data_IF_731711770266
#
_entry.id   IF_731711770266
#
_cell.length_a   1.000
_cell.length_b   1.000
_cell.length_c   1.000
_cell.angle_alpha   90.00
_cell.angle_beta   90.00
_cell.angle_gamma   90.00
#
_symmetry.space_group_name_H-M   'P 1'
#
loop_
_entity.id
_entity.type
_entity.pdbx_description
1 polymer ?
#
# COMPACT_ATOMS: atom_id res chain seq x y z
N UNK A 1 4.58 7.65 -58.05
CA UNK A 1 3.90 7.69 -56.57
C UNK A 1 4.67 7.55 -55.41
N UNK A 2 5.35 7.98 -55.60
CA UNK A 2 6.42 8.06 -54.02
C UNK A 2 6.09 7.03 -52.67
N UNK A 3 6.42 5.98 -52.20
CA UNK A 3 5.93 5.30 -50.72
C UNK A 3 6.63 6.42 -49.88
N UNK A 4 5.66 7.02 -49.10
CA UNK A 4 5.61 7.74 -48.25
C UNK A 4 6.69 7.25 -46.75
N UNK A 5 7.95 7.37 -46.68
CA UNK A 5 8.53 7.01 -46.03
C UNK A 5 8.02 7.37 -44.52
N UNK A 6 7.59 6.62 -43.68
CA UNK A 6 7.10 6.50 -42.88
C UNK A 6 8.39 7.08 -41.43
N UNK A 7 8.82 7.87 -40.57
CA UNK A 7 9.80 7.66 -40.38
C UNK A 7 10.04 6.45 -39.08
N UNK A 8 11.35 6.29 -38.84
CA UNK A 8 11.59 5.29 -38.30
C UNK A 8 11.63 5.56 -36.49
N UNK A 9 10.59 5.01 -35.98
CA UNK A 9 9.72 4.92 -34.23
C UNK A 9 11.47 4.49 -33.66
N UNK A 10 11.22 5.69 -32.53
CA UNK A 10 12.31 5.18 -31.95
C UNK A 10 12.12 3.27 -31.04
N UNK A 11 11.37 2.97 -31.45
CA UNK A 11 10.78 1.16 -30.91
C UNK A 11 11.38 0.69 -32.04
N UNK A 12 11.57 0.89 -33.61
CA UNK A 12 12.63 0.18 -34.48
C UNK A 12 13.79 0.45 -34.30
N UNK A 13 14.41 0.51 -33.36
CA UNK A 13 15.77 0.94 -33.41
C UNK A 13 16.22 -0.59 -32.50
N UNK A 14 17.16 -0.83 -32.88
CA UNK A 14 17.68 -2.30 -32.02
C UNK A 14 17.88 -2.34 -30.78
N UNK A 15 17.85 -3.96 -30.03
CA UNK A 15 17.92 -3.60 -28.98
C UNK A 15 19.09 -3.16 -27.44
N UNK A 16 20.57 -3.70 -28.73
CA UNK A 16 21.87 -3.01 -28.27
C UNK A 16 21.18 -1.16 -28.23
N UNK A 17 20.92 -0.75 -29.02
CA UNK A 17 20.87 0.89 -28.96
C UNK A 17 19.47 1.00 -27.52
N UNK A 18 18.60 0.52 -27.56
CA UNK A 18 18.13 0.59 -26.44
C UNK A 18 18.91 0.03 -25.40
N UNK A 19 19.32 -0.70 -25.43
CA UNK A 19 20.49 -1.09 -23.85
C UNK A 19 21.42 -0.18 -23.84
N UNK A 20 22.39 0.24 -24.08
CA UNK A 20 22.77 1.19 -24.67
C UNK A 20 22.81 2.65 -23.42
N UNK A 21 21.78 2.98 -24.24
CA UNK A 21 20.55 4.30 -23.69
C UNK A 21 20.47 3.72 -22.63
N UNK A 22 20.02 2.85 -21.95
CA UNK A 22 19.05 2.37 -20.42
C UNK A 22 20.12 2.73 -19.66
N UNK A 23 21.40 2.30 -19.73
CA UNK A 23 22.73 1.91 -19.07
C UNK A 23 22.44 3.42 -18.46
N UNK A 24 22.83 4.54 -19.21
CA UNK A 24 23.28 5.89 -19.17
C UNK A 24 21.97 6.80 -18.25
N UNK A 25 21.15 5.98 -18.37
CA UNK A 25 19.23 6.47 -17.26
C UNK A 25 19.75 5.99 -16.14
N UNK A 26 19.31 7.53 -15.43
CA UNK A 26 18.97 6.84 -13.90
C UNK A 26 17.89 5.99 -13.81
N UNK A 27 17.25 5.32 -12.44
CA UNK A 27 16.33 4.24 -11.93
C UNK A 27 15.08 4.82 -12.67
N UNK A 28 14.52 6.08 -12.17
CA UNK A 28 13.34 6.42 -12.46
C UNK A 28 12.93 6.88 -13.94
N UNK A 29 13.82 7.50 -14.69
CA UNK A 29 14.29 8.03 -16.20
C UNK A 29 13.77 6.05 -16.70
N UNK A 30 14.51 5.31 -16.60
CA UNK A 30 14.60 4.00 -16.78
C UNK A 30 12.77 3.20 -16.81
N UNK A 31 12.41 3.74 -15.24
CA UNK A 31 11.38 3.20 -15.21
C UNK A 31 9.91 3.82 -15.86
N UNK A 32 10.20 5.12 -16.03
CA UNK A 32 9.29 5.80 -16.89
C UNK A 32 9.25 5.49 -18.47
N UNK A 33 10.45 5.31 -18.96
CA UNK A 33 10.85 4.73 -20.41
C UNK A 33 10.15 3.49 -20.60
N UNK A 34 10.09 2.22 -19.34
CA UNK A 34 9.39 0.98 -19.32
C UNK A 34 7.88 1.00 -19.06
N UNK A 35 7.33 2.24 -18.46
CA UNK A 35 6.33 2.74 -18.64
C UNK A 35 5.24 2.68 -19.63
N UNK A 36 6.20 3.13 -20.74
CA UNK A 36 5.42 4.14 -22.10
C UNK A 36 4.61 3.05 -22.94
N UNK A 37 5.34 1.89 -23.01
CA UNK A 37 4.59 1.12 -23.80
C UNK A 37 5.22 -0.69 -23.65
N UNK A 38 4.18 -1.24 -23.73
CA UNK A 38 4.56 -2.74 -23.87
C UNK A 38 6.21 -3.50 -24.08
N UNK A 39 6.56 -2.85 -25.48
CA UNK A 39 8.12 -3.17 -25.70
C UNK A 39 9.14 -3.05 -24.90
N UNK A 40 8.99 -1.81 -24.58
CA UNK A 40 9.77 -0.96 -23.17
C UNK A 40 9.72 -1.54 -21.61
N UNK A 41 8.57 -2.17 -21.43
CA UNK A 41 8.11 -2.94 -19.89
C UNK A 41 8.80 -4.43 -20.33
N UNK A 42 8.92 -4.85 -21.56
CA UNK A 42 9.63 -6.25 -21.65
C UNK A 42 11.32 -6.07 -21.74
N UNK A 43 11.63 -5.49 -22.48
CA UNK A 43 13.08 -5.12 -22.58
C UNK A 43 14.16 -4.44 -21.74
N UNK A 44 13.11 -3.32 -21.18
CA UNK A 44 13.98 -2.38 -20.35
C UNK A 44 13.20 -3.21 -18.98
N UNK A 45 14.22 -4.10 -18.13
CA UNK A 45 14.31 -4.45 -17.09
C UNK A 45 15.93 -3.50 -15.95
N UNK A 46 14.86 -2.45 -15.37
CA UNK A 46 16.11 -1.75 -14.85
C UNK A 46 16.96 -2.69 -13.98
N UNK A 47 16.56 -3.70 -12.89
CA UNK A 47 17.37 -5.11 -12.18
C UNK A 47 18.54 -5.62 -13.43
N UNK A 48 18.18 -5.58 -14.61
CA UNK A 48 18.81 -6.56 -15.06
C UNK A 48 20.05 -5.34 -15.76
N UNK A 49 19.57 -4.35 -16.37
CA UNK A 49 20.37 -3.29 -16.79
C UNK A 49 21.10 -2.59 -15.59
N UNK A 50 20.79 -1.70 -14.98
CA UNK A 50 21.04 -0.85 -13.78
C UNK A 50 22.14 -1.63 -12.98
N UNK A 51 23.16 -1.16 -12.57
CA UNK A 51 23.99 -1.97 -11.61
C UNK A 51 23.34 -1.67 -10.13
N UNK A 52 24.00 -2.51 -8.92
CA UNK A 52 23.58 -2.52 -7.70
C UNK A 52 23.76 -1.16 -6.89
N UNK A 53 24.55 -0.58 -7.08
CA UNK A 53 25.11 0.85 -6.46
C UNK A 53 23.89 1.65 -7.13
N UNK A 54 23.25 2.08 -8.33
CA UNK A 54 22.88 2.71 -9.16
C UNK A 54 21.19 2.28 -8.29
N UNK A 55 20.54 1.33 -8.51
CA UNK A 55 20.27 0.27 -7.38
C UNK A 55 18.92 0.75 -6.35
N UNK A 56 20.15 1.03 -5.65
CA UNK A 56 20.59 1.22 -4.24
C UNK A 56 20.40 2.52 -3.26
N UNK A 57 21.28 3.59 -4.54
CA UNK A 57 21.12 4.87 -3.88
C UNK A 57 19.86 5.39 -4.42
N UNK A 58 18.52 4.86 -5.81
CA UNK A 58 17.72 5.25 -6.18
C UNK A 58 16.52 4.81 -4.47
N UNK A 59 16.81 3.55 -4.27
CA UNK A 59 15.93 2.96 -3.07
C UNK A 59 16.06 3.51 -1.95
N UNK A 60 17.07 4.04 -1.27
CA UNK A 60 17.49 4.68 -0.44
C UNK A 60 17.03 6.22 -0.29
N UNK A 61 17.28 7.13 -1.21
CA UNK A 61 16.75 7.98 -1.47
C UNK A 61 15.00 7.81 -1.33
N UNK A 62 14.17 6.93 -2.44
CA UNK A 62 12.79 6.92 -1.92
C UNK A 62 12.42 6.66 -0.80
N UNK A 63 13.10 5.23 0.55
CA UNK A 63 12.82 4.97 1.60
C UNK A 63 12.77 6.58 2.45
N UNK A 64 14.15 7.28 2.43
CA UNK A 64 13.59 8.49 3.05
C UNK A 64 12.95 9.44 2.57
N UNK A 65 12.27 9.54 1.60
CA UNK A 65 10.98 10.63 1.67
C UNK A 65 9.86 9.77 1.90
N UNK A 66 9.84 8.69 1.88
CA UNK A 66 8.58 7.91 2.29
C UNK A 66 8.45 7.86 3.89
N UNK A 67 9.55 8.06 4.65
CA UNK A 67 9.19 7.72 6.36
C UNK A 67 9.44 9.48 6.49
N UNK A 68 9.81 10.87 5.52
CA UNK A 68 9.53 12.06 6.13
C UNK A 68 8.32 12.24 5.97
N UNK A 69 7.47 11.97 4.93
CA UNK A 69 5.73 11.75 4.85
C UNK A 69 5.28 10.75 5.54
N UNK A 70 5.65 9.97 6.46
CA UNK A 70 5.08 9.08 7.40
C UNK A 70 4.47 7.68 7.08
N UNK A 71 4.73 7.22 5.64
CA UNK A 71 4.43 6.57 5.26
C UNK A 71 5.07 4.77 5.83
N UNK A 72 5.95 4.89 6.40
CA UNK A 72 6.69 3.57 7.07
C UNK A 72 7.02 2.63 6.36
N UNK A 73 7.24 3.05 4.89
CA UNK A 73 8.19 1.80 3.82
C UNK A 73 9.18 1.28 4.27
N UNK A 74 9.70 0.87 3.94
CA UNK A 74 11.34 0.22 3.59
C UNK A 74 12.01 -0.32 2.57
N UNK A 75 12.60 -0.35 1.81
CA UNK A 75 13.28 -0.99 1.03
C UNK A 75 13.46 -2.11 1.18
N UNK A 76 13.40 -3.42 0.50
CA UNK A 76 13.89 -4.46 0.58
C UNK A 76 15.41 -4.36 -1.07
N UNK A 77 16.56 -4.81 -0.28
CA UNK A 77 17.62 -4.45 -1.03
C UNK A 77 18.44 -5.98 -1.85
N UNK A 78 17.18 -6.44 -2.08
CA UNK A 78 17.30 -8.25 -2.60
C UNK A 78 16.34 -8.20 -3.75
N UNK A 79 14.84 -7.66 -3.45
CA UNK A 79 14.24 -7.67 -4.45
C UNK A 79 13.14 -6.18 -4.83
N UNK A 80 13.97 -4.91 -4.64
CA UNK A 80 13.90 -4.02 -4.80
C UNK A 80 12.31 -3.49 -4.90
N UNK A 81 11.65 -3.97 -3.56
CA UNK A 81 10.40 -3.54 -3.14
C UNK A 81 10.26 -2.68 -1.61
N UNK A 82 9.01 -1.69 -1.98
CA UNK A 82 8.83 -0.91 -0.45
C UNK A 82 8.02 -2.04 0.05
N UNK A 83 8.22 -1.97 1.76
CA UNK A 83 7.42 -3.32 1.89
C UNK A 83 7.13 -2.45 3.93
N UNK A 84 6.04 -2.56 3.88
CA UNK A 84 6.03 -1.99 5.28
C UNK A 84 7.09 -3.05 6.36
N UNK A 85 7.17 -1.91 7.73
CA UNK A 85 8.23 -2.56 8.68
C UNK A 85 7.67 -4.40 9.26
N UNK A 86 6.61 -4.40 9.12
CA UNK A 86 6.41 -5.75 9.52
C UNK A 86 6.73 -7.03 9.17
N UNK A 87 6.98 -6.79 7.16
CA UNK A 87 8.06 -7.42 6.44
C UNK A 87 9.43 -7.68 6.40
N UNK A 88 9.54 -6.74 7.71
CA UNK A 88 11.31 -7.17 7.88
C UNK A 88 11.56 -7.73 9.59
N UNK A 89 13.15 -8.20 9.49
CA UNK A 89 13.73 -8.57 11.32
C UNK A 89 13.90 -7.40 11.56
N UNK A 90 14.22 -7.02 12.59
CA UNK A 90 14.88 -6.52 13.56
C UNK A 90 16.34 -6.25 13.48
N UNK A 91 17.33 -5.71 12.95
CA UNK A 91 18.81 -5.40 13.05
C UNK A 91 19.09 -3.86 13.96
N UNK A 92 20.15 -4.56 14.88
CA UNK A 92 20.12 -2.67 15.36
C UNK A 92 20.89 -1.56 14.55
N UNK A 93 20.85 -1.61 13.31
CA UNK A 93 20.65 -0.87 12.73
C UNK A 93 19.79 -0.37 11.66
N UNK A 94 18.44 -1.35 12.26
CA UNK A 94 17.43 -1.03 10.93
C UNK A 94 17.32 0.12 10.77
N UNK A 95 17.39 1.47 11.45
CA UNK A 95 16.78 2.64 10.87
C UNK A 95 17.91 3.46 10.16
N UNK A 96 19.30 2.54 10.25
CA UNK A 96 20.50 3.16 9.35
C UNK A 96 20.38 3.19 7.73
N UNK A 97 19.88 4.50 7.10
CA UNK A 97 19.77 4.55 5.82
C UNK A 97 20.41 3.18 5.16
N UNK A 98 22.32 3.48 5.02
CA UNK A 98 22.75 2.87 4.43
C UNK A 98 23.19 1.29 4.99
N UNK A 99 21.86 0.01 4.68
CA UNK A 99 22.44 -1.16 4.54
C UNK A 99 21.89 -2.21 4.01
N UNK A 100 22.91 -2.25 2.87
CA UNK A 100 22.86 -3.41 1.88
C UNK A 100 22.11 -4.49 2.02
N UNK A 101 22.23 -4.85 3.47
CA UNK A 101 21.60 -6.19 4.16
C UNK A 101 20.28 -6.26 4.77
N UNK A 102 19.34 -5.46 4.20
CA UNK A 102 18.11 -5.39 4.44
C UNK A 102 16.99 -5.83 3.91
N UNK A 103 17.11 -6.98 4.24
CA UNK A 103 15.88 -7.92 3.34
C UNK A 103 14.10 -8.36 3.83
N UNK A 104 13.56 -8.43 3.05
CA UNK A 104 12.35 -8.87 3.71
C UNK A 104 12.41 -10.26 3.68
N UNK A 105 11.35 -10.93 4.62
CA UNK A 105 11.04 -12.02 5.31
C UNK A 105 11.13 -12.92 3.90
N UNK A 106 10.59 -12.80 3.13
CA UNK A 106 10.46 -13.70 1.91
C UNK A 106 12.06 -13.72 1.50
N UNK A 107 12.81 -12.64 1.21
CA UNK A 107 14.04 -13.00 0.37
C UNK A 107 14.92 -13.13 1.85
N UNK A 108 15.19 -13.09 2.70
CA UNK A 108 15.89 -13.62 3.91
C UNK A 108 15.50 -15.04 3.92
N UNK A 109 14.55 -15.92 3.50
CA UNK A 109 14.20 -17.27 3.61
C UNK A 109 14.58 -17.50 2.54
N UNK A 110 14.72 -17.22 1.03
CA UNK A 110 15.45 -17.78 0.28
C UNK A 110 16.74 -17.56 0.80
N UNK A 111 17.46 -16.97 0.68
CA UNK A 111 18.81 -16.90 0.96
C UNK A 111 19.19 -17.06 2.20
N UNK A 112 18.17 -17.73 3.14
CA UNK A 112 18.37 -18.49 4.54
C UNK A 112 19.11 -18.06 5.33
N UNK A 113 19.08 -16.32 5.99
CA UNK A 113 20.10 -15.42 6.50
C UNK A 113 20.16 -15.97 7.46
N UNK A 114 19.16 -16.12 8.18
CA UNK A 114 19.11 -17.19 9.55
C UNK A 114 18.71 -18.48 10.05
N UNK A 115 19.40 -18.50 11.17
CA UNK A 115 19.47 -19.71 11.80
C UNK A 115 18.63 -21.01 11.75
N UNK A 116 17.99 -22.28 11.68
CA UNK A 116 16.89 -22.70 11.92
C UNK A 116 16.29 -22.72 13.11
N UNK A 117 14.97 -22.87 13.28
CA UNK A 117 14.29 -22.13 14.43
C UNK A 117 14.56 -21.84 15.51
N UNK A 118 15.99 -20.60 15.07
CA UNK A 118 15.79 -19.64 16.08
C UNK A 118 15.11 -18.15 15.83
N UNK A 119 14.75 -17.68 17.13
CA UNK A 119 13.93 -16.44 17.30
C UNK A 119 14.40 -15.25 16.86
N UNK A 120 13.79 -14.51 15.86
CA UNK A 120 14.45 -13.47 15.37
C UNK A 120 13.31 -12.34 15.85
N UNK A 121 13.63 -11.21 16.24
CA UNK A 121 12.79 -10.37 16.45
C UNK A 121 12.31 -9.38 15.41
N UNK A 122 11.18 -9.05 15.00
CA UNK A 122 10.12 -8.34 14.26
C UNK A 122 10.66 -7.42 14.27
N UNK A 123 11.19 -6.29 13.07
CA UNK A 123 11.39 -4.93 13.11
C UNK A 123 10.08 -3.98 13.99
N UNK A 124 8.67 -4.36 13.33
CA UNK A 124 7.44 -3.70 13.76
C UNK A 124 7.30 -3.78 15.80
N UNK A 125 7.09 -5.16 15.96
CA UNK A 125 6.88 -5.37 17.23
C UNK A 125 8.21 -6.16 18.03
N UNK A 126 8.83 -5.54 19.28
CA UNK A 126 9.58 -6.23 19.83
C UNK A 126 9.61 -7.08 20.39
N UNK A 127 8.36 -7.55 21.01
CA UNK A 127 7.88 -8.97 21.81
C UNK A 127 7.36 -9.96 20.67
N UNK A 128 7.26 -9.75 19.45
CA UNK A 128 6.93 -10.62 18.42
C UNK A 128 8.30 -11.34 17.48
N UNK A 129 8.44 -12.42 17.96
CA UNK A 129 9.76 -13.24 17.03
C UNK A 129 9.09 -14.12 16.54
N UNK A 130 10.14 -14.18 15.28
CA UNK A 130 9.38 -15.10 14.09
C UNK A 130 10.73 -16.21 13.80
N UNK A 131 10.31 -17.35 14.07
CA UNK A 131 11.23 -18.70 13.45
C UNK A 131 11.44 -18.98 12.12
N UNK A 132 12.63 -19.36 11.37
CA UNK A 132 12.98 -19.65 10.04
C UNK A 132 13.03 -20.91 10.10
N UNK A 133 12.05 -21.20 9.10
CA UNK A 133 12.52 -23.09 8.98
C UNK A 133 13.25 -23.25 7.61
N UNK A 134 15.12 -23.49 8.31
CA UNK A 134 15.20 -23.90 6.33
C UNK A 134 14.20 -25.00 5.71
N UNK A 135 13.65 -25.71 6.15
CA UNK A 135 13.27 -27.03 5.39
C UNK A 135 11.87 -26.63 4.76
N UNK A 136 11.37 -26.17 4.98
CA UNK A 136 10.09 -25.30 4.43
C UNK A 136 10.38 -23.74 3.65
N UNK A 137 11.60 -23.65 4.05
CA UNK A 137 11.90 -21.51 3.76
C UNK A 137 10.53 -20.91 4.35
N UNK A 138 10.11 -20.56 4.98
CA UNK A 138 9.20 -20.25 6.07
C UNK A 138 9.38 -19.51 7.29
N UNK A 139 9.10 -18.04 7.32
CA UNK A 139 9.12 -17.42 9.13
C UNK A 139 7.20 -18.19 9.48
N UNK A 140 7.77 -18.22 10.78
CA UNK A 140 6.66 -18.20 11.79
C UNK A 140 6.78 -17.65 12.87
N UNK A 141 5.25 -17.35 13.51
CA UNK A 141 5.17 -17.28 15.36
C UNK A 141 5.72 -18.84 16.17
N UNK A 142 5.93 -18.19 17.24
CA UNK A 142 6.17 -18.97 18.22
C UNK A 142 4.54 -20.15 18.02
N UNK A 143 3.92 -19.81 18.28
CA UNK A 143 2.73 -20.91 18.33
C UNK A 143 2.66 -21.42 17.07
N UNK A 144 2.87 -21.17 15.65
CA UNK A 144 2.57 -21.96 14.52
C UNK A 144 4.25 -22.57 14.09
N UNK A 145 5.42 -22.51 14.32
CA UNK A 145 6.65 -22.88 14.19
C UNK A 145 6.59 -24.16 13.60
N UNK A 146 7.33 -24.72 12.52
CA UNK A 146 7.67 -26.07 12.55
C UNK A 146 8.36 -26.80 13.78
N UNK A 147 8.23 -28.02 13.75
CA UNK A 147 8.79 -28.48 15.03
C UNK A 147 10.29 -29.58 14.11
N UNK A 148 10.16 -29.60 13.15
CA UNK A 148 11.23 -30.92 12.24
C UNK A 148 12.30 -30.41 12.76
N UNK A 149 13.13 -30.98 13.10
CA UNK A 149 14.45 -31.29 13.04
C UNK A 149 15.25 -30.37 11.32
N UNK A 150 16.27 -29.94 11.38
CA UNK A 150 17.00 -29.38 10.05
C UNK A 150 17.77 -30.62 9.45
N UNK A 151 17.01 -30.67 8.39
CA UNK A 151 18.06 -31.73 7.08
C UNK A 151 19.12 -31.41 6.82
N UNK A 152 20.18 -32.25 7.03
CA UNK A 152 21.20 -32.03 6.73
C UNK A 152 21.68 -32.43 5.32
N UNK A 153 22.82 -32.95 4.95
CA UNK A 153 23.27 -33.78 3.94
C UNK A 153 23.43 -35.34 3.94
N UNK A 154 23.44 -35.65 5.36
CA UNK A 154 23.34 -36.70 5.75
C UNK A 154 22.35 -37.26 6.23
N UNK A 155 21.30 -37.11 6.07
CA UNK A 155 19.83 -37.27 6.80
C UNK A 155 19.35 -38.49 5.70
N UNK A 156 18.78 -39.36 6.50
CA UNK A 156 18.45 -40.33 5.71
C UNK A 156 16.90 -40.03 5.42
N UNK A 157 16.56 -41.08 4.33
CA UNK A 157 15.07 -40.83 3.77
C UNK A 157 13.98 -40.68 4.80
N UNK A 158 13.78 -41.42 5.95
CA UNK A 158 13.23 -41.68 7.16
C UNK A 158 12.78 -40.08 7.56
N UNK A 159 14.65 -39.83 8.41
CA UNK A 159 14.71 -38.80 8.91
C UNK A 159 14.04 -36.63 7.58
N UNK A 160 14.40 -37.14 6.58
CA UNK A 160 13.77 -36.34 5.66
C UNK A 160 12.34 -35.95 6.00
N UNK A 161 11.77 -37.31 5.88
CA UNK A 161 10.04 -37.39 5.29
C UNK A 161 9.61 -37.04 6.90
N UNK A 162 10.18 -37.72 8.23
CA UNK A 162 9.70 -36.97 9.18
C UNK A 162 9.78 -35.29 9.73
N UNK A 163 10.79 -35.13 9.38
CA UNK A 163 11.25 -33.58 9.55
C UNK A 163 10.51 -32.71 8.58
N UNK A 164 10.35 -33.21 7.39
CA UNK A 164 9.00 -32.57 6.47
C UNK A 164 7.83 -32.53 6.96
N UNK A 165 7.26 -33.44 7.87
CA UNK A 165 5.99 -33.64 8.33
C UNK A 165 5.66 -32.90 9.12
N UNK A 166 6.55 -32.43 9.98
CA UNK A 166 7.21 -31.47 11.33
C UNK A 166 6.94 -30.27 10.57
N UNK A 167 6.73 -30.31 9.63
CA UNK A 167 7.07 -28.74 8.82
C UNK A 167 5.25 -28.74 8.82
N UNK A 168 4.96 -27.11 9.11
CA UNK A 168 3.31 -26.70 9.21
C UNK A 168 3.18 -26.71 7.75
N UNK A 169 2.81 -27.86 7.60
CA UNK A 169 1.88 -28.53 5.71
C UNK A 169 1.53 -26.24 5.41
N UNK A 170 2.06 -26.46 4.30
CA UNK A 170 1.60 -25.01 3.47
C UNK A 170 0.19 -24.76 3.97
N UNK A 171 -0.57 -24.16 4.82
CA UNK A 171 -1.96 -24.22 4.68
C UNK A 171 -2.28 -23.59 3.54
N UNK A 172 -3.07 -24.43 2.23
CA UNK A 172 -2.67 -24.39 1.17
C UNK A 172 -1.73 -23.98 -0.11
N UNK A 173 -1.52 -24.60 -1.06
CA UNK A 173 -0.96 -23.83 -2.22
C UNK A 173 -1.60 -22.69 -2.56
N UNK A 174 -0.92 -21.84 -2.50
CA UNK A 174 -1.81 -20.26 -3.38
C UNK A 174 -2.42 -20.47 -4.21
N UNK A 175 -4.14 -20.45 -4.04
CA UNK A 175 -4.34 -20.92 -5.46
C UNK A 175 -4.42 -20.21 -6.94
N UNK A 176 -3.87 -20.01 -8.07
CA UNK A 176 -3.56 -19.53 -9.08
C UNK A 176 -3.80 -18.00 -9.36
N UNK A 177 -5.57 -17.95 -8.90
CA UNK A 177 -5.81 -16.33 -8.58
C UNK A 177 -5.29 -15.59 -7.87
N UNK A 178 -5.16 -16.07 -6.50
CA UNK A 178 -4.14 -15.08 -5.61
C UNK A 178 -2.83 -14.85 -6.34
N UNK A 179 -2.61 -15.16 -7.14
CA UNK A 179 -1.29 -15.02 -7.76
C UNK A 179 -1.51 -13.95 -9.05
N UNK A 180 -2.49 -13.26 -9.02
CA UNK A 180 -2.61 -12.41 -10.00
C UNK A 180 -2.18 -10.82 -9.32
N UNK A 181 -2.19 -10.42 -10.42
CA UNK A 181 -0.97 -8.73 -9.88
C UNK A 181 -2.42 -8.11 -9.03
N UNK A 182 -1.70 -6.99 -8.40
CA UNK A 182 -2.15 -6.36 -7.78
C UNK A 182 -3.55 -4.96 -8.54
N UNK A 183 -3.20 -5.00 -9.65
CA UNK A 183 -3.74 -4.06 -10.50
C UNK A 183 -5.12 -4.81 -10.97
N UNK A 184 -5.01 -6.15 -11.19
CA UNK A 184 -6.13 -7.00 -11.35
C UNK A 184 -7.04 -7.16 -10.39
N UNK A 185 -6.70 -7.38 -8.79
CA UNK A 185 -6.80 -7.54 -7.78
C UNK A 185 -8.01 -5.89 -7.40
N UNK A 186 -7.46 -4.94 -7.97
CA UNK A 186 -8.09 -3.72 -7.73
C UNK A 186 -9.37 -3.37 -8.21
N UNK A 187 -9.13 -4.02 -9.66
CA UNK A 187 -10.74 -3.69 -10.76
C UNK A 187 -11.53 -5.01 -9.93
N UNK A 188 -10.89 -5.88 -9.78
CA UNK A 188 -12.31 -6.88 -9.07
C UNK A 188 -12.54 -6.23 -7.86
N UNK A 189 -12.03 -5.67 -7.04
CA UNK A 189 -12.25 -4.90 -5.58
C UNK A 189 -13.33 -3.74 -5.80
N UNK A 190 -13.37 -2.91 -7.23
CA UNK A 190 -14.08 -2.07 -7.80
C UNK A 190 -15.84 -2.33 -8.17
N UNK A 191 -15.61 -3.33 -8.06
CA UNK A 191 -17.40 -4.43 -8.74
C UNK A 191 -17.46 -5.14 -7.18
N UNK A 192 -17.03 -5.15 -6.36
CA UNK A 192 -17.42 -5.24 -5.22
C UNK A 192 -17.81 -4.19 -3.98
N UNK A 193 -18.46 -4.69 -3.69
CA UNK A 193 -19.06 -3.99 -2.33
C UNK A 193 -17.97 -3.86 -0.76
N UNK A 194 -18.13 -2.87 0.43
CA UNK A 194 -16.65 -3.34 1.19
C UNK A 194 -16.43 -3.93 1.64
N UNK A 195 -17.68 -4.73 2.08
CA UNK A 195 -18.24 -6.23 3.25
C UNK A 195 -16.85 -7.18 2.65
N UNK A 196 -17.40 -7.52 1.23
CA UNK A 196 -17.05 -8.70 0.07
C UNK A 196 -15.15 -8.19 -0.13
N UNK A 197 -14.74 -6.95 -0.02
CA UNK A 197 -13.14 -6.67 0.03
C UNK A 197 -12.92 -7.10 0.91
N UNK A 198 -13.15 -6.38 2.28
CA UNK A 198 -13.23 -7.10 3.61
C UNK A 198 -12.84 -8.59 3.76
N UNK A 199 -14.19 -9.26 3.15
CA UNK A 199 -14.06 -10.48 3.07
C UNK A 199 -12.76 -11.02 2.65
N UNK A 200 -13.04 -10.50 0.97
CA UNK A 200 -11.60 -10.96 -0.16
C UNK A 200 -9.95 -11.33 0.83
N UNK A 201 -9.92 -9.82 1.33
CA UNK A 201 -8.64 -10.21 1.98
C UNK A 201 -8.33 -10.80 3.33
N UNK A 202 -9.71 -11.67 3.70
CA UNK A 202 -9.20 -12.74 4.93
C UNK A 202 -9.19 -13.56 4.27
N UNK A 203 -9.59 -13.97 3.08
CA UNK A 203 -9.63 -15.57 2.53
C UNK A 203 -8.40 -16.34 2.64
N UNK A 204 -7.16 -15.89 2.45
CA UNK A 204 -6.22 -16.46 2.66
C UNK A 204 -4.51 -14.78 3.15
N UNK A 205 -3.60 -15.14 3.99
CA UNK A 205 -2.68 -14.33 4.08
C UNK A 205 -2.22 -14.12 2.60
N UNK A 206 -1.63 -14.41 1.47
CA UNK A 206 -1.36 -13.48 -0.25
C UNK A 206 -2.63 -12.64 0.42
N UNK A 207 -3.97 -12.90 0.08
CA UNK A 207 -4.78 -12.10 -0.43
C UNK A 207 -4.93 -11.06 0.78
N UNK A 208 -4.83 -10.71 2.20
CA UNK A 208 -4.36 -9.99 3.09
C UNK A 208 -3.24 -8.95 2.58
N UNK A 209 -2.53 -8.96 2.24
CA UNK A 209 -1.12 -8.53 2.14
C UNK A 209 -1.11 -8.32 0.50
N UNK A 210 -1.90 -8.08 -0.50
CA UNK A 210 -2.26 -8.05 -1.80
C UNK A 210 -3.69 -7.01 -1.92
N UNK A 211 -4.40 -7.20 -0.90
CA UNK A 211 -6.02 -6.79 -0.97
C UNK A 211 -5.50 -5.35 0.05
N UNK A 212 -6.06 -4.32 -0.43
CA UNK A 212 -5.79 -3.25 0.28
C UNK A 212 -7.51 -2.32 0.11
N UNK A 213 -8.01 -3.16 1.13
CA UNK A 213 -9.53 -2.31 1.41
C UNK A 213 -9.76 -0.99 1.62
N UNK A 214 -9.00 -0.77 2.91
CA UNK A 214 -8.45 0.82 2.71
C UNK A 214 -8.00 1.95 1.58
N UNK A 215 -7.07 1.39 0.78
CA UNK A 215 -6.50 2.24 -0.34
C UNK A 215 -7.62 2.06 -1.54
N UNK A 216 -8.09 1.08 -1.89
CA UNK A 216 -8.96 0.41 -3.34
C UNK A 216 -10.40 0.91 -3.02
N UNK A 217 -11.15 1.04 -1.82
CA UNK A 217 -12.24 0.88 -1.61
C UNK A 217 -12.74 2.65 -1.73
N UNK A 218 -13.09 3.38 -2.50
CA UNK A 218 -13.34 4.78 -2.23
C UNK A 218 -14.01 5.05 -0.65
N UNK A 219 -13.43 6.20 0.09
CA UNK A 219 -14.11 6.49 1.53
C UNK A 219 -15.49 6.40 1.48
N UNK A 220 -16.14 7.39 0.23
CA UNK A 220 -17.56 7.90 1.32
C UNK A 220 -18.15 6.28 1.47
N UNK A 221 -18.14 4.99 0.52
CA UNK A 221 -18.36 3.68 0.83
C UNK A 221 -17.81 3.27 2.00
N UNK A 222 -16.56 3.15 2.56
CA UNK A 222 -16.08 2.56 3.73
C UNK A 222 -16.79 3.80 4.79
N UNK A 223 -16.71 4.54 5.18
CA UNK A 223 -17.65 5.54 6.37
C UNK A 223 -18.96 5.02 6.09
N UNK A 224 -19.66 4.94 4.89
CA UNK A 224 -21.37 4.05 5.24
C UNK A 224 -21.31 3.34 5.68
N UNK A 225 -20.70 1.98 5.46
CA UNK A 225 -20.28 0.61 5.37
C UNK A 225 -19.89 0.73 7.09
N UNK A 226 -19.44 1.41 7.48
CA UNK A 226 -18.72 1.48 9.47
C UNK A 226 -20.06 1.79 10.17
N UNK A 227 -20.65 3.12 9.37
CA UNK A 227 -21.91 3.64 9.99
C UNK A 227 -22.83 3.29 9.92
N UNK A 228 -23.30 1.97 8.89
CA UNK A 228 -24.45 1.51 9.00
C UNK A 228 -24.38 -0.05 9.90
N UNK A 229 -23.31 -0.40 9.85
CA UNK A 229 -22.76 -1.30 10.53
C UNK A 229 -23.13 -1.16 12.23
N UNK A 230 -22.22 -0.07 12.75
CA UNK A 230 -22.65 0.47 14.03
C UNK A 230 -24.57 0.91 13.99
N UNK A 231 -24.91 1.47 13.68
CA UNK A 231 -26.14 1.98 13.47
C UNK A 231 -26.88 0.73 13.98
N UNK A 232 -26.80 -0.76 12.87
CA UNK A 232 -27.55 -1.70 13.21
C UNK A 232 -27.11 -2.23 14.78
N UNK A 233 -25.62 -2.55 14.78
CA UNK A 233 -25.46 -2.78 16.15
C UNK A 233 -25.86 -2.53 17.37
N UNK A 234 -26.21 -1.25 16.93
CA UNK A 234 -26.77 0.08 18.22
C UNK A 234 -28.30 0.31 17.84
N UNK A 235 -29.13 -0.31 17.74
CA UNK A 235 -30.62 -0.17 17.21
C UNK A 235 -31.24 -0.82 18.60
N UNK A 236 -30.86 -1.26 19.54
CA UNK A 236 -31.33 -1.87 20.44
C UNK A 236 -30.56 -2.04 21.94
N UNK A 237 -29.59 -1.35 21.72
CA UNK A 237 -28.53 -1.19 22.82
C UNK A 237 -28.16 0.29 23.85
N UNK A 238 -28.43 0.43 25.18
CA UNK A 238 -28.26 1.59 25.50
C UNK A 238 -27.34 2.29 25.94
N UNK A 239 -26.15 1.20 25.80
CA UNK A 239 -25.12 1.83 25.94
C UNK A 239 -24.31 0.86 24.96
N UNK A 240 -23.30 2.04 24.38
CA UNK A 240 -22.58 1.18 23.06
C UNK A 240 -21.41 1.01 23.40
N UNK A 241 -20.86 -0.32 23.53
CA UNK A 241 -19.54 -1.20 24.01
C UNK A 241 -18.77 -0.68 22.87
N UNK A 242 -19.14 -0.35 21.66
CA UNK A 242 -18.59 -0.98 20.41
C UNK A 242 -18.35 1.09 19.63
N UNK A 243 -17.37 1.55 19.13
CA UNK A 243 -17.35 2.55 18.24
C UNK A 243 -16.64 2.87 17.22
N UNK A 244 -17.65 3.45 16.46
CA UNK A 244 -16.73 3.67 14.84
C UNK A 244 -15.89 4.43 15.03
N UNK A 245 -14.37 3.58 14.27
CA UNK A 245 -13.06 4.53 13.90
C UNK A 245 -12.86 4.79 12.19
N UNK A 246 -13.43 6.15 12.01
CA UNK A 246 -13.86 6.75 10.69
C UNK A 246 -12.64 6.87 9.82
N UNK A 247 -10.94 6.59 10.36
CA UNK A 247 -9.61 6.37 10.27
C UNK A 247 -9.43 5.11 9.21
N UNK A 248 -9.66 4.14 10.13
CA UNK A 248 -9.26 3.00 9.55
C UNK A 248 -9.98 1.94 9.11
N UNK A 249 -11.79 2.78 9.44
CA UNK A 249 -12.86 2.20 8.99
C UNK A 249 -13.40 0.70 9.45
N UNK A 250 -13.17 0.63 10.55
CA UNK A 250 -13.66 -0.56 11.47
C UNK A 250 -14.41 -0.13 13.03
N UNK A 251 -15.30 -0.88 13.61
CA UNK A 251 -15.62 -0.31 14.84
C UNK A 251 -14.56 -0.97 15.81
N UNK A 252 -14.28 -0.39 16.75
CA UNK A 252 -13.50 -0.61 17.96
C UNK A 252 -14.03 -0.41 19.32
N UNK A 253 -13.51 -1.02 20.48
CA UNK A 253 -14.27 -1.58 21.90
C UNK A 253 -13.64 0.39 22.37
N UNK A 254 -15.15 1.12 23.81
CA UNK A 254 -14.57 1.90 23.70
C UNK A 254 -13.37 2.42 24.30
N UNK A 255 -13.23 1.43 25.23
CA UNK A 255 -11.09 1.55 25.78
C UNK A 255 -10.53 2.40 24.38
N UNK A 256 -10.51 2.13 23.22
CA UNK A 256 -9.72 2.18 21.99
C UNK A 256 -9.85 3.65 21.62
N UNK A 257 -10.74 4.45 22.52
CA UNK A 257 -10.75 6.29 22.24
C UNK A 257 -10.60 7.11 23.46
N UNK A 258 -10.36 7.95 23.41
CA UNK A 258 -10.32 8.88 24.63
C UNK A 258 -11.32 9.71 24.62
N UNK A 259 -11.28 9.91 26.43
CA UNK A 259 -12.56 10.64 26.69
C UNK A 259 -12.85 11.58 26.42
N UNK A 260 -11.86 12.39 25.62
CA UNK A 260 -12.42 13.71 25.29
C UNK A 260 -12.98 13.19 24.35
N UNK A 261 -12.91 12.61 22.97
CA UNK A 261 -13.30 11.99 21.99
C UNK A 261 -15.03 11.35 22.25
N UNK A 262 -15.19 10.77 23.15
CA UNK A 262 -15.92 10.05 23.71
C UNK A 262 -16.83 11.32 24.25
N UNK A 263 -16.74 11.81 24.91
CA UNK A 263 -17.28 13.34 25.37
C UNK A 263 -17.99 14.38 24.72
N UNK A 264 -16.70 14.57 23.40
CA UNK A 264 -17.54 15.19 22.23
C UNK A 264 -18.35 14.75 21.72
N UNK A 265 -18.27 13.00 21.41
CA UNK A 265 -19.96 12.48 20.56
C UNK A 265 -21.17 12.63 22.06
N UNK A 266 -20.49 12.62 22.94
CA UNK A 266 -21.69 12.22 23.65
C UNK A 266 -22.83 14.09 24.00
N UNK A 267 -21.96 14.83 23.52
CA UNK A 267 -22.62 16.32 23.66
C UNK A 267 -22.73 16.96 22.09
N UNK A 268 -21.90 16.22 21.19
CA UNK A 268 -22.56 16.36 20.01
C UNK A 268 -22.14 15.65 18.52
N UNK A 269 -23.25 14.97 18.72
CA UNK A 269 -23.30 13.67 17.95
C UNK A 269 -23.52 13.88 16.25
N UNK A 270 -23.08 15.53 15.77
CA UNK A 270 -22.77 15.56 14.37
C UNK A 270 -21.39 15.41 14.36
N UNK A 271 -19.98 15.13 15.53
CA UNK A 271 -18.46 15.10 15.04
C UNK A 271 -18.01 13.80 15.05
N UNK A 272 -19.39 12.52 15.33
CA UNK A 272 -19.31 11.39 15.50
C UNK A 272 -18.03 10.65 13.94
N UNK A 273 -18.25 11.55 13.16
CA UNK A 273 -17.53 10.97 12.14
C UNK A 273 -16.31 11.41 12.27
N UNK A 274 -15.75 12.35 12.80
CA UNK A 274 -14.15 12.62 13.38
C UNK A 274 -13.46 11.22 14.35
N UNK A 275 -14.66 10.83 14.75
CA UNK A 275 -14.02 9.49 15.82
C UNK A 275 -12.95 9.06 15.05
N UNK A 276 -11.86 8.36 16.02
CA UNK A 276 -10.32 8.03 15.45
C UNK A 276 -10.14 7.23 16.58
N UNK A 277 -9.78 5.67 16.49
CA UNK A 277 -9.19 5.34 17.74
C UNK A 277 -7.95 5.57 17.82
N UNK A 278 -7.59 5.38 19.27
CA UNK A 278 -5.71 5.72 19.70
C UNK A 278 -4.56 5.95 18.53
N UNK A 279 -4.61 4.23 18.29
CA UNK A 279 -3.74 3.75 17.60
C UNK A 279 -3.91 4.71 16.14
N UNK A 280 -5.12 4.96 15.61
CA UNK A 280 -5.15 6.26 14.05
C UNK A 280 -4.58 7.39 15.16
N UNK A 281 -4.77 7.68 15.92
CA UNK A 281 -4.42 9.23 16.47
C UNK A 281 -3.16 9.35 16.42
N UNK A 282 -2.45 8.69 17.23
CA UNK A 282 -0.88 8.36 17.05
C UNK A 282 -0.47 7.77 15.87
N UNK A 283 -1.12 7.22 14.53
CA UNK A 283 -0.27 7.28 13.35
C UNK A 283 -0.30 9.26 12.82
N UNK A 284 -1.45 9.47 12.88
CA UNK A 284 -1.25 11.33 12.59
C UNK A 284 -0.27 11.80 13.48
N UNK A 285 -0.47 11.56 14.83
CA UNK A 285 0.47 12.37 15.98
C UNK A 285 2.36 12.09 15.63
N UNK A 286 2.85 11.65 15.03
CA UNK A 286 3.87 11.15 14.46
C UNK A 286 4.76 12.30 13.86
N UNK A 287 3.72 13.08 12.87
CA UNK A 287 4.50 14.35 12.07
C UNK A 287 3.72 15.58 11.73
N UNK A 288 3.46 16.51 11.55
CA UNK A 288 3.03 17.74 11.16
C UNK A 288 3.10 17.50 9.72
N UNK A 289 3.97 16.60 9.37
CA UNK A 289 3.81 15.94 7.24
C UNK A 289 3.46 14.30 7.60
N UNK A 290 2.66 14.02 8.49
CA UNK A 290 1.97 12.85 8.40
C UNK A 290 1.04 12.77 7.29
N UNK A 291 1.38 11.71 6.13
CA UNK A 291 0.14 12.07 4.89
C UNK A 291 -0.80 11.76 5.51
N UNK A 292 -1.21 10.78 6.52
CA UNK A 292 -2.28 10.34 7.28
C UNK A 292 -3.00 11.78 7.69
N UNK A 293 -2.36 12.52 8.42
CA UNK A 293 -2.63 13.41 9.07
C UNK A 293 -3.15 14.64 8.04
N UNK A 294 -2.23 14.66 7.15
CA UNK A 294 -2.39 15.66 5.94
C UNK A 294 -3.94 15.14 5.65
N UNK A 295 -3.83 13.64 4.64
CA UNK A 295 -5.68 13.36 4.09
C UNK A 295 -6.61 14.01 5.23
N UNK A 296 -6.38 13.04 6.51
CA UNK A 296 -7.53 13.11 7.62
C UNK A 296 -8.23 14.72 7.38
N UNK A 297 -6.77 15.81 7.68
CA UNK A 297 -7.39 17.32 7.82
C UNK A 297 -8.86 17.78 6.44
N UNK A 298 -8.09 16.86 4.69
CA UNK A 298 -9.15 17.17 3.55
C UNK A 298 -10.12 16.26 3.75
N UNK A 299 -10.54 16.21 5.09
CA UNK A 299 -12.05 15.44 5.19
C UNK A 299 -12.66 16.40 5.63
N UNK A 300 -14.07 16.46 4.85
CA UNK A 300 -15.38 17.27 5.87
C UNK A 300 -16.43 16.03 5.48
N UNK A 301 -17.44 16.33 6.33
CA UNK A 301 -18.66 15.81 6.03
C UNK A 301 -19.60 16.73 4.78
N UNK A 302 -20.31 15.64 4.07
CA UNK A 302 -21.17 16.26 3.58
C UNK A 302 -22.21 16.92 3.91
N UNK A 303 -22.57 17.74 3.68
CA UNK A 303 -23.58 18.62 4.09
C UNK A 303 -25.15 17.56 4.02
N UNK A 304 -25.28 17.57 2.58
CA UNK A 304 -26.50 16.71 1.76
C UNK A 304 -26.74 15.26 2.71
N UNK A 305 -25.70 14.12 2.30
CA UNK A 305 -25.64 12.95 2.54
C UNK A 305 -25.31 12.20 3.52
N UNK A 306 -24.40 13.07 4.32
CA UNK A 306 -23.70 12.97 5.11
C UNK A 306 -22.75 11.87 5.30
N UNK A 307 -22.08 12.06 4.15
CA UNK A 307 -20.79 11.24 3.79
C UNK A 307 -19.74 11.80 4.07
N UNK A 308 -18.63 10.76 4.31
CA UNK A 308 -17.05 11.66 4.03
C UNK A 308 -16.83 11.81 3.10
N UNK A 309 -16.41 13.05 2.63
CA UNK A 309 -15.71 13.78 1.15
C UNK A 309 -14.68 14.43 1.58
N UNK A 310 -13.60 14.27 0.27
CA UNK A 310 -12.38 15.25 0.37
C UNK A 310 -12.77 16.86 0.25
N UNK A 311 -12.26 17.62 0.99
CA UNK A 311 -12.03 18.99 0.81
C UNK A 311 -12.36 19.57 -0.12
N UNK A 312 -13.21 20.08 -0.67
CA UNK A 312 -13.27 20.81 -2.31
C UNK A 312 -13.43 19.66 -3.99
N UNK A 313 -13.66 18.33 -3.44
CA UNK A 313 -13.85 17.27 -3.91
C UNK A 313 -15.26 17.15 -4.29
N UNK A 314 -16.16 16.98 -5.05
CA UNK A 314 -17.51 16.37 -4.78
C UNK A 314 -17.98 15.39 -4.32
N UNK A 315 -18.90 15.14 -3.28
CA UNK A 315 -19.20 14.10 -2.81
C UNK A 315 -19.52 12.46 -3.11
N UNK A 316 -18.32 11.45 -3.37
CA UNK A 316 -18.71 10.24 -4.28
C UNK A 316 -19.78 9.91 -3.66
N UNK A 317 -20.69 10.17 -2.36
CA UNK A 317 -21.79 9.14 -2.14
C UNK A 317 -23.10 9.77 -2.91
N UNK A 318 -23.02 11.39 -2.99
CA UNK A 318 -24.25 11.41 -3.10
C UNK A 318 -24.20 12.56 -4.84
N UNK A 319 -22.63 12.74 -5.01
CA UNK A 319 -22.40 13.92 -6.08
C UNK A 319 -23.55 15.47 -5.90
N UNK A 320 -23.11 15.57 -4.60
CA UNK A 320 -24.00 16.77 -4.09
C UNK A 320 -25.13 17.65 -5.00
N UNK A 321 -25.99 16.18 -5.56
CA UNK A 321 -27.50 16.04 -6.14
C UNK A 321 -27.31 17.34 -7.27
N UNK A 322 -26.31 16.54 -8.02
CA UNK A 322 -25.35 16.74 -9.18
C UNK A 322 -25.39 18.34 -9.46
N UNK A 323 -23.98 18.71 -7.99
CA UNK A 323 -23.18 20.14 -7.78
C UNK A 323 -23.97 20.78 -7.46
N UNK A 324 -25.45 21.32 -8.06
CA UNK A 324 -26.51 22.22 -6.94
C UNK A 324 -28.03 22.04 -8.14
N UNK A 325 -28.51 20.97 -8.29
CA UNK A 325 -29.93 21.67 -9.69
C UNK A 325 -31.04 19.80 -9.33
N UNK A 326 -31.02 19.65 -8.37
CA UNK A 326 -32.32 18.15 -8.21
C UNK A 326 -32.87 17.90 -9.28
N UNK A 327 -32.22 17.27 -10.22
CA UNK A 327 -32.20 15.79 -11.00
C UNK A 327 -33.24 16.04 -12.12
N UNK A 328 -33.05 15.62 -13.29
CA UNK A 328 -33.59 14.58 -14.29
C UNK A 328 -33.07 13.72 -14.90
N UNK A 329 -32.83 12.37 -15.22
CA UNK A 329 -32.42 11.33 -14.88
C UNK A 329 -32.10 10.73 -16.75
N UNK A 330 -33.06 11.10 -17.78
CA UNK A 330 -33.10 10.89 -18.84
C UNK A 330 -31.66 11.31 -19.81
N UNK A 331 -30.67 11.98 -19.45
CA UNK A 331 -29.92 12.72 -20.67
C UNK A 331 -28.28 11.64 -19.88
N UNK A 332 -28.42 10.93 -18.83
CA UNK A 332 -27.04 10.50 -18.33
C UNK A 332 -27.35 9.23 -19.08
N UNK A 333 -27.67 8.30 -19.72
CA UNK A 333 -27.72 7.14 -20.66
C UNK A 333 -27.97 7.36 -22.01
N UNK A 334 -27.85 7.69 -22.98
CA UNK A 334 -27.75 7.25 -24.18
C UNK A 334 -26.52 6.94 -24.16
N UNK A 335 -26.48 5.66 -24.90
CA UNK A 335 -25.08 5.27 -26.02
C UNK A 335 -23.94 5.54 -26.07
N UNK A 336 -22.69 5.64 -25.51
CA UNK A 336 -21.39 5.73 -25.73
C UNK A 336 -20.40 4.94 -25.23
N UNK A 337 -19.92 4.67 -25.98
CA UNK A 337 -18.62 3.21 -25.35
C UNK A 337 -17.79 4.08 -24.97
N UNK A 338 -17.95 3.54 -23.67
CA UNK A 338 -16.74 3.92 -22.39
C UNK A 338 -15.26 2.99 -22.76
N UNK A 339 -14.23 3.84 -23.61
CA UNK A 339 -12.85 3.40 -23.60
C UNK A 339 -12.41 3.00 -21.97
N UNK A 340 -11.80 1.98 -22.37
CA UNK A 340 -11.29 1.31 -20.58
C UNK A 340 -9.73 1.93 -20.16
N UNK A 341 -9.90 2.69 -21.38
CA UNK A 341 -8.34 3.10 -21.21
C UNK A 341 -8.12 4.26 -20.15
N UNK A 342 -8.96 5.11 -20.09
CA UNK A 342 -8.85 6.27 -18.75
C UNK A 342 -8.54 6.19 -17.69
N UNK A 343 -9.18 4.96 -17.04
CA UNK A 343 -9.19 4.57 -15.23
C UNK A 343 -7.57 4.01 -14.70
N UNK A 344 -6.97 3.67 -15.88
CA UNK A 344 -5.55 2.42 -15.39
C UNK A 344 -4.83 4.20 -15.57
N UNK A 345 -5.19 5.31 -16.11
CA UNK A 345 -4.03 6.30 -15.64
C UNK A 345 -3.95 7.59 -14.69
N UNK A 346 -5.35 7.09 -13.90
CA UNK A 346 -5.45 7.32 -12.18
C UNK A 346 -4.01 6.44 -11.92
N UNK A 347 -3.60 5.48 -11.63
CA UNK A 347 -2.78 4.69 -11.04
C UNK A 347 -1.28 5.67 -11.09
N UNK A 348 -1.09 6.03 -12.31
CA UNK A 348 0.45 6.89 -12.31
C UNK A 348 0.45 8.21 -12.07
N UNK A 349 -0.52 8.79 -11.53
CA UNK A 349 -0.68 9.77 -10.60
C UNK A 349 -0.69 9.88 -9.23
N UNK A 350 0.58 8.77 -8.75
CA UNK A 350 1.62 8.75 -7.65
C UNK A 350 2.77 9.37 -8.13
N UNK A 351 3.12 9.72 -9.14
CA UNK A 351 4.17 9.52 -9.75
C UNK A 351 4.53 10.89 -10.97
N UNK A 352 4.04 12.28 -10.64
CA UNK A 352 4.39 13.86 -11.21
C UNK A 352 3.77 14.26 -10.75
N UNK A 353 4.70 15.53 -10.11
CA UNK A 353 4.01 16.81 -9.67
C UNK A 353 4.62 17.45 -8.88
N UNK A 354 6.29 18.11 -8.95
CA UNK A 354 7.11 18.64 -7.85
C UNK A 354 6.28 20.00 -7.97
N UNK A 355 5.39 20.54 -7.16
CA UNK A 355 4.99 22.21 -6.70
C UNK A 355 6.27 22.73 -6.47
N UNK A 356 7.20 23.36 -6.62
CA UNK A 356 8.69 23.78 -6.43
C UNK A 356 7.84 25.88 -6.46
N UNK A 357 7.54 26.36 -5.58
CA UNK A 357 7.37 27.78 -5.66
C UNK A 357 8.81 27.95 -6.36
N UNK A 358 8.89 28.70 -7.53
CA UNK A 358 9.97 29.73 -7.94
C UNK A 358 10.26 30.90 -7.04
N UNK A 359 10.82 30.98 -6.46
CA UNK A 359 11.73 31.99 -5.70
C UNK A 359 12.57 32.84 -6.88
N UNK A 360 11.69 33.67 -7.27
CA UNK A 360 12.40 34.36 -7.85
C UNK A 360 12.90 35.47 -7.27
N UNK A 361 14.74 35.71 -7.01
CA UNK A 361 15.84 36.52 -6.81
C UNK A 361 15.07 37.87 -7.22
N UNK A 362 14.96 38.86 -6.59
CA UNK A 362 15.36 40.75 -7.66
C UNK A 362 16.41 40.89 -6.28
N UNK A 363 17.25 41.18 -6.23
CA UNK A 363 18.07 42.09 -5.80
C UNK A 363 17.27 43.63 -6.23
N UNK A 364 16.78 44.51 -5.74
CA UNK A 364 16.69 45.81 -6.00
C UNK A 364 16.70 46.93 -4.38
N UNK A 365 18.45 47.30 -4.68
CA UNK A 365 18.45 48.07 -3.74
C UNK A 365 18.05 49.56 -3.90
N UNK A 366 17.27 50.95 -2.69
CA UNK A 366 16.87 51.89 -2.54
C UNK A 366 16.42 51.97 -1.24
N UNK A 367 16.41 52.40 -0.11
CA UNK A 367 17.20 53.46 0.13
C UNK A 367 16.25 54.66 0.05
N UNK A 368 15.45 54.68 1.36
CA UNK A 368 15.52 56.25 1.82
C UNK A 368 14.33 56.38 3.12
N UNK A 369 14.87 57.04 3.91
CA UNK A 369 13.76 57.23 5.24
C UNK A 369 12.71 56.95 6.24
#
# INVERSE_FOLDING_TARGET
>A
MDAQHTPPRFQDLPFDVHFEMAKRMDYLSLLRLASTNRFFHRVLDPRAILDKPAMDDFFLDRERHYLEIGAELFACYNCYRFLPKTKFIKRRSFYRAKQPNRFCLDCAAKLKVYDHLKPVASAYIKELHYYFCHNCCRYQTESTKCQGNLIGKDSTDEEIAEALSLCTKSSRQPQRWEKLPAHVWANVSSYLDYRDVIRLAQVSRTMNDTVKPTAWVPLPVRYRFVRDQWALDHQNVHTPDTYPCFMCSRLRPEIRFTQIQLGLVASHPQTAWMMSCESCVNLMGWSKRSLTRIEHRRREMCEICKCIKHVRKPCGGCMELYVKGAIDRRTAYRDEEVNCEENLNRFDGVFDGEDWPHGTHDMTQQGFQ
#
